data_IF_366825937081
#
_entry.id   IF_366825937081
#
_cell.length_a   1.000
_cell.length_b   1.000
_cell.length_c   1.000
_cell.angle_alpha   90.00
_cell.angle_beta   90.00
_cell.angle_gamma   90.00
#
_symmetry.space_group_name_H-M   'P 1'
#
loop_
_entity.id
_entity.type
_entity.pdbx_description
1 polymer ?
#
# COMPACT_ATOMS: atom_id res chain seq x y z
N UNK A 1 23.38 -3.21 -9.75
CA UNK A 1 22.66 -2.72 -10.57
C UNK A 1 21.28 -2.24 -10.43
N UNK A 2 21.21 -0.70 -10.77
CA UNK A 2 19.97 0.31 -10.43
C UNK A 2 18.56 -0.68 -10.54
N UNK A 3 17.69 -0.69 -9.73
CA UNK A 3 16.43 -1.12 -10.03
C UNK A 3 16.04 -0.27 -11.59
N UNK A 4 15.22 -0.85 -12.63
CA UNK A 4 14.51 -0.31 -13.76
C UNK A 4 13.54 0.45 -13.12
N UNK A 5 13.56 1.60 -14.01
CA UNK A 5 11.83 2.49 -13.81
C UNK A 5 11.09 1.69 -13.48
N UNK A 6 9.88 2.09 -12.33
CA UNK A 6 8.87 1.51 -12.32
C UNK A 6 7.84 1.39 -13.62
N UNK A 7 7.18 0.55 -13.93
CA UNK A 7 6.24 0.79 -15.05
C UNK A 7 4.56 1.65 -13.63
N UNK A 8 3.99 2.57 -14.58
CA UNK A 8 3.41 3.65 -13.91
C UNK A 8 2.24 3.64 -14.03
N UNK A 9 1.23 3.02 -14.07
CA UNK A 9 -0.30 3.36 -14.51
C UNK A 9 -1.50 4.07 -13.50
N UNK A 10 -2.58 4.29 -13.87
CA UNK A 10 -3.49 5.07 -13.11
C UNK A 10 -4.86 4.29 -13.12
N UNK A 11 -5.17 3.63 -12.48
CA UNK A 11 -6.20 3.12 -11.77
C UNK A 11 -7.71 3.90 -11.51
N UNK A 12 -9.10 3.58 -11.81
CA UNK A 12 -10.21 3.70 -10.93
C UNK A 12 -10.22 3.31 -9.57
N UNK A 13 -10.99 3.26 -8.49
CA UNK A 13 -11.41 2.38 -7.15
C UNK A 13 -11.86 1.45 -7.50
N UNK A 14 -11.24 0.16 -8.43
CA UNK A 14 -11.40 -0.97 -8.88
C UNK A 14 -10.19 -1.88 -8.06
N UNK A 15 -10.96 -2.90 -7.63
CA UNK A 15 -10.06 -3.91 -6.95
C UNK A 15 -9.56 -4.73 -7.47
N UNK A 16 -10.57 -5.22 -8.81
CA UNK A 16 -10.27 -6.47 -9.78
C UNK A 16 -8.94 -5.93 -10.36
N UNK A 17 -8.91 -4.75 -10.85
CA UNK A 17 -8.02 -4.10 -11.52
C UNK A 17 -6.17 -4.11 -10.96
N UNK A 18 -6.32 -3.83 -9.59
CA UNK A 18 -5.07 -4.11 -9.09
C UNK A 18 -4.96 -5.35 -8.45
N UNK A 19 -5.97 -6.27 -8.11
CA UNK A 19 -6.00 -7.49 -7.92
C UNK A 19 -5.10 -7.99 -8.71
N UNK A 20 -5.33 -7.95 -10.58
CA UNK A 20 -4.45 -8.02 -11.57
C UNK A 20 -3.10 -8.01 -11.21
N UNK A 21 -3.21 -6.44 -11.31
CA UNK A 21 -1.62 -5.99 -11.04
C UNK A 21 -1.08 -6.82 -10.45
N UNK A 22 -1.44 -7.16 -8.85
CA UNK A 22 -0.61 -7.81 -7.79
C UNK A 22 -0.48 -9.28 -8.43
N UNK A 23 -1.02 -10.35 -9.08
CA UNK A 23 -1.40 -11.36 -9.52
C UNK A 23 -0.32 -11.75 -10.84
N UNK A 24 -0.07 -10.51 -11.35
CA UNK A 24 1.00 -10.43 -12.61
C UNK A 24 2.57 -10.04 -11.66
N UNK A 25 2.75 -9.60 -10.75
CA UNK A 25 3.70 -9.60 -9.74
C UNK A 25 4.15 -10.37 -8.90
N UNK A 26 3.20 -10.94 -8.31
CA UNK A 26 3.21 -12.68 -7.83
C UNK A 26 3.58 -13.52 -8.96
N UNK A 27 3.14 -13.81 -10.32
CA UNK A 27 3.64 -14.37 -11.27
C UNK A 27 5.17 -14.48 -11.36
N UNK A 28 5.50 -13.14 -11.54
CA UNK A 28 6.92 -13.33 -11.98
C UNK A 28 8.23 -13.36 -10.72
N UNK A 29 7.43 -13.88 -9.45
CA UNK A 29 8.44 -13.88 -8.05
C UNK A 29 9.59 -13.00 -8.00
N UNK A 30 9.33 -12.22 -8.66
CA UNK A 30 9.95 -10.71 -7.68
C UNK A 30 9.86 -9.63 -8.12
N UNK A 31 9.68 -8.44 -7.43
CA UNK A 31 8.98 -6.96 -7.19
C UNK A 31 8.22 -6.79 -6.07
N UNK A 32 7.36 -5.82 -6.47
CA UNK A 32 6.87 -4.88 -5.52
C UNK A 32 5.62 -4.16 -6.20
N UNK A 33 4.26 -3.72 -5.35
CA UNK A 33 3.83 -2.54 -5.92
C UNK A 33 3.65 -1.81 -4.60
N UNK A 34 4.01 -0.48 -5.56
CA UNK A 34 3.58 0.55 -4.84
C UNK A 34 2.16 1.61 -4.99
N UNK A 35 1.17 1.83 -4.29
CA UNK A 35 -0.25 2.41 -4.88
C UNK A 35 -0.54 3.72 -3.89
N UNK A 36 -0.94 4.48 -4.85
CA UNK A 36 -0.91 6.14 -3.71
C UNK A 36 -2.09 6.68 -4.34
N UNK A 37 -3.19 7.12 -3.51
CA UNK A 37 -4.24 8.04 -4.41
C UNK A 37 -3.75 9.09 -5.10
N UNK A 38 -4.25 9.41 -6.41
CA UNK A 38 -4.40 10.33 -6.97
C UNK A 38 -4.98 11.73 -6.65
N UNK A 39 -4.09 12.79 -6.69
CA UNK A 39 -4.54 13.95 -6.02
C UNK A 39 -5.32 14.95 -7.55
N UNK A 40 -6.09 15.65 -7.13
CA UNK A 40 -6.44 17.00 -8.49
C UNK A 40 -4.84 17.78 -8.05
N UNK A 41 -5.13 17.97 -9.68
CA UNK A 41 -4.13 19.19 -10.11
C UNK A 41 -3.81 20.35 -9.65
N UNK A 42 -2.35 20.63 -9.11
CA UNK A 42 -2.57 21.87 -7.95
C UNK A 42 -2.69 21.58 -6.68
N UNK A 43 -3.38 20.51 -6.28
CA UNK A 43 -3.45 20.12 -5.10
C UNK A 43 -1.83 20.35 -4.34
N UNK A 44 -1.81 21.64 -3.06
CA UNK A 44 -0.61 21.36 -2.59
C UNK A 44 -0.66 20.35 -1.23
N UNK A 45 0.34 19.58 -1.40
CA UNK A 45 0.86 18.79 -0.47
C UNK A 45 2.03 19.50 0.33
N UNK A 46 2.04 19.60 1.74
CA UNK A 46 2.93 20.40 2.47
C UNK A 46 4.35 19.77 1.98
N UNK A 47 5.53 20.57 1.44
CA UNK A 47 6.60 20.27 0.68
C UNK A 47 7.45 19.41 1.26
N UNK A 48 7.26 18.42 1.57
CA UNK A 48 8.06 17.65 2.46
C UNK A 48 9.56 16.93 0.91
N UNK A 49 10.55 17.07 1.00
CA UNK A 49 11.95 16.74 0.08
C UNK A 49 11.18 15.57 -0.48
N UNK A 50 10.90 15.05 -1.13
CA UNK A 50 10.68 13.78 -2.12
C UNK A 50 9.55 13.37 -1.89
N UNK A 51 9.20 12.76 -2.74
CA UNK A 51 7.33 12.27 -3.29
C UNK A 51 7.64 10.92 -2.42
N UNK A 52 8.49 10.43 -1.02
CA UNK A 52 8.52 9.27 -0.20
C UNK A 52 8.70 9.74 0.62
N UNK A 53 8.72 10.98 1.18
CA UNK A 53 9.49 11.79 2.44
C UNK A 53 8.60 11.08 3.76
N UNK A 54 9.47 9.73 4.16
CA UNK A 54 8.83 9.13 5.38
C UNK A 54 9.66 10.06 6.95
N UNK A 55 9.94 11.99 6.63
CA UNK A 55 10.68 12.45 8.09
C UNK A 55 9.78 13.59 8.42
N UNK A 56 8.45 13.61 8.19
CA UNK A 56 7.54 14.69 9.30
C UNK A 56 7.52 14.02 10.27
N UNK A 57 6.94 14.66 11.45
CA UNK A 57 6.92 14.17 12.88
C UNK A 57 5.36 13.21 12.63
N UNK A 58 4.51 13.29 11.97
CA UNK A 58 3.04 12.97 11.27
C UNK A 58 3.37 11.89 10.34
N UNK A 59 4.52 11.52 9.37
CA UNK A 59 4.17 10.60 8.70
C UNK A 59 3.32 11.18 7.66
N UNK A 60 3.21 11.13 6.04
CA UNK A 60 3.24 11.25 4.65
C UNK A 60 1.41 11.53 4.77
N UNK A 61 1.23 12.80 4.45
CA UNK A 61 -0.07 13.21 4.37
C UNK A 61 -1.01 12.10 3.10
N UNK A 62 -0.04 12.32 2.25
CA UNK A 62 -0.81 11.06 0.71
C UNK A 62 0.05 9.87 1.40
N UNK A 63 -0.98 8.78 1.68
CA UNK A 63 -0.71 7.45 2.37
C UNK A 63 0.09 6.24 1.10
N UNK A 64 0.90 5.82 1.35
CA UNK A 64 1.87 5.01 0.21
C UNK A 64 1.29 3.77 0.72
N UNK A 65 0.63 2.46 0.03
CA UNK A 65 0.26 1.28 -0.37
C UNK A 65 1.40 1.17 -0.31
N UNK A 66 2.00 -0.22 -0.03
CA UNK A 66 2.97 -1.30 -0.91
C UNK A 66 2.43 -2.54 -0.62
N UNK A 67 2.63 -3.61 -1.63
CA UNK A 67 2.34 -5.04 -1.76
C UNK A 67 3.35 -5.56 -2.21
N UNK A 68 3.56 -6.55 -1.35
CA UNK A 68 4.86 -7.55 -1.50
C UNK A 68 4.35 -8.73 -2.02
N UNK A 69 4.70 -9.59 -2.83
CA UNK A 69 4.09 -11.32 -3.38
C UNK A 69 4.97 -11.95 -2.64
N UNK A 70 4.22 -13.32 -2.39
CA UNK A 70 4.99 -14.57 -1.80
C UNK A 70 5.94 -14.65 -2.78
N UNK A 71 6.80 -14.95 -2.19
CA UNK A 71 8.17 -15.23 -2.32
C UNK A 71 8.61 -16.64 -1.74
N UNK A 72 10.10 -16.87 -2.37
CA UNK A 72 10.87 -18.04 -1.70
C UNK A 72 11.82 -17.65 -0.58
N UNK A 73 11.73 -17.72 0.65
CA UNK A 73 12.58 -16.98 1.71
C UNK A 73 13.63 -18.45 2.07
N UNK A 74 14.08 -18.31 3.13
CA UNK A 74 15.30 -19.41 3.10
C UNK A 74 15.01 -20.56 3.51
N UNK A 75 13.48 -20.26 4.57
CA UNK A 75 13.14 -21.70 5.28
C UNK A 75 11.52 -22.10 4.64
N UNK A 76 11.74 -22.03 3.08
CA UNK A 76 10.15 -21.94 2.52
C UNK A 76 9.79 -20.85 2.06
N UNK A 77 8.04 -20.88 1.75
CA UNK A 77 7.57 -19.68 1.33
C UNK A 77 7.18 -19.03 1.82
N UNK A 78 7.62 -17.43 1.92
CA UNK A 78 7.39 -16.54 2.47
C UNK A 78 5.99 -15.67 2.00
N UNK A 79 5.00 -15.92 2.79
CA UNK A 79 3.71 -14.76 2.60
C UNK A 79 3.52 -13.93 1.88
N UNK A 80 2.89 -13.04 1.61
CA UNK A 80 3.15 -12.09 0.71
C UNK A 80 2.51 -10.83 1.85
N UNK A 81 3.19 -9.67 1.94
CA UNK A 81 2.70 -8.38 2.79
C UNK A 81 2.37 -7.29 2.64
N UNK A 82 1.21 -7.06 2.95
CA UNK A 82 0.99 -5.07 2.60
C UNK A 82 1.73 -4.15 3.69
N UNK A 83 2.15 -3.09 3.29
CA UNK A 83 2.61 -1.87 3.88
C UNK A 83 1.78 -1.07 3.62
N UNK A 84 1.74 0.13 4.35
CA UNK A 84 0.75 1.60 4.43
C UNK A 84 1.88 2.41 5.21
N UNK A 85 2.37 2.98 4.46
CA UNK A 85 2.94 4.62 5.25
C UNK A 85 2.06 5.92 5.16
N UNK A 86 1.40 6.09 6.41
CA UNK A 86 0.63 6.84 6.82
C UNK A 86 0.46 8.24 7.78
N UNK A 87 0.01 9.02 7.64
CA UNK A 87 0.17 10.66 8.28
C UNK A 87 -0.60 10.71 9.58
N UNK A 88 -1.24 9.60 10.01
CA UNK A 88 -2.19 9.93 11.49
C UNK A 88 -2.07 10.31 12.51
N UNK A 89 -0.72 10.29 12.37
CA UNK A 89 -0.17 10.58 13.76
C UNK A 89 -0.22 9.43 15.13
N UNK A 90 -1.36 8.49 15.31
CA UNK A 90 -1.65 7.51 15.45
C UNK A 90 -1.56 6.00 14.96
N UNK A 91 -1.60 5.11 15.62
CA UNK A 91 -1.33 3.73 15.07
C UNK A 91 -2.21 3.32 13.72
N UNK A 92 -2.09 2.75 12.47
CA UNK A 92 -2.34 2.44 11.56
C UNK A 92 -3.95 1.91 11.73
N UNK A 93 -3.77 0.24 12.49
CA UNK A 93 -4.91 -0.08 12.63
C UNK A 93 -6.41 0.43 13.61
N UNK A 94 -5.10 1.26 14.58
CA UNK A 94 -6.80 2.44 15.53
C UNK A 94 -7.21 3.36 14.57
N UNK A 95 -6.66 4.20 13.53
CA UNK A 95 -7.31 5.07 12.20
C UNK A 95 -8.19 3.91 11.66
N UNK A 96 -8.25 2.81 11.47
CA UNK A 96 -8.61 2.57 10.51
C UNK A 96 -9.98 1.25 11.03
N UNK A 97 -9.61 1.67 12.48
CA UNK A 97 -10.80 0.33 13.53
C UNK A 97 -12.15 0.90 12.96
N UNK A 98 -12.47 1.88 12.70
CA UNK A 98 -14.56 1.88 12.35
C UNK A 98 -14.50 2.39 11.08
N UNK A 99 -13.86 1.75 10.03
CA UNK A 99 -14.06 1.69 8.35
C UNK A 99 -14.10 0.29 7.36
N UNK A 100 -14.62 0.36 6.93
CA UNK A 100 -13.96 -0.63 5.64
C UNK A 100 -12.99 -1.38 5.57
N UNK A 101 -12.03 -0.52 5.98
CA UNK A 101 -10.72 -1.09 6.32
C UNK A 101 -10.09 -1.47 7.31
N UNK A 102 -11.14 -1.81 7.99
CA UNK A 102 -10.54 -2.50 9.25
C UNK A 102 -9.58 -3.02 9.06
N UNK A 103 -8.36 -3.77 9.96
CA UNK A 103 -7.79 -5.02 9.89
C UNK A 103 -8.22 -6.18 10.16
N UNK A 104 -8.51 -7.48 8.53
CA UNK A 104 -9.36 -8.45 9.28
C UNK A 104 -8.62 -8.96 10.49
N UNK A 105 -9.41 -10.13 11.63
CA UNK A 105 -9.06 -10.70 12.37
C UNK A 105 -7.80 -12.01 12.33
N UNK A 106 -8.07 -12.25 10.90
CA UNK A 106 -7.10 -13.43 10.68
C UNK A 106 -5.98 -12.68 9.64
N UNK A 107 -5.78 -11.55 9.73
CA UNK A 107 -4.60 -11.10 9.35
C UNK A 107 -3.73 -10.37 10.60
N UNK A 108 -2.44 -11.03 9.95
CA UNK A 108 -0.84 -10.54 11.01
C UNK A 108 -0.46 -9.10 11.08
N UNK A 109 -0.67 -9.02 12.35
CA UNK A 109 0.20 -7.77 12.09
C UNK A 109 1.80 -7.67 12.50
N UNK A 110 2.21 -7.53 11.88
CA UNK A 110 4.29 -7.29 11.86
C UNK A 110 4.17 -6.06 12.13
N UNK A 111 3.71 -5.01 12.04
CA UNK A 111 4.42 -3.59 12.45
C UNK A 111 3.60 -2.58 12.19
N UNK A 112 3.07 -1.73 13.66
CA UNK A 112 1.90 -0.58 13.11
C UNK A 112 2.80 -0.09 13.88
N UNK A 113 3.21 1.12 13.54
CA UNK A 113 4.11 2.34 14.33
C UNK A 113 3.24 3.32 13.57
N UNK A 114 3.37 4.71 14.49
CA UNK A 114 2.60 5.85 14.21
C UNK A 114 2.89 6.90 13.27
N UNK A 115 4.80 6.42 12.62
CA UNK A 115 5.16 7.26 12.05
C UNK A 115 5.97 6.52 10.94
N UNK A 116 6.02 4.86 11.13
CA UNK A 116 6.61 4.19 9.81
C UNK A 116 5.54 3.70 9.21
N UNK A 117 4.63 3.70 9.73
CA UNK A 117 3.66 2.85 9.00
C UNK A 117 3.12 1.24 9.40
N UNK A 118 2.11 1.13 9.09
CA UNK A 118 1.69 -0.38 9.19
C UNK A 118 2.36 -1.35 8.46
N UNK A 119 2.59 -2.64 8.55
CA UNK A 119 2.65 -3.94 8.05
C UNK A 119 2.06 -5.05 8.35
N UNK A 120 1.20 -5.85 7.24
CA UNK A 120 0.31 -6.51 7.76
C UNK A 120 0.33 -8.24 6.71
N UNK A 121 0.54 -8.86 7.25
CA UNK A 121 0.80 -10.54 6.70
C UNK A 121 -0.79 -11.20 6.41
N UNK A 122 -1.23 -11.25 5.57
CA UNK A 122 -2.54 -12.18 5.56
C UNK A 122 -2.25 -13.43 5.39
N UNK A 123 -3.06 -14.15 5.91
CA UNK A 123 -2.96 -15.62 5.33
C UNK A 123 -2.81 -16.20 3.83
N UNK A 124 -1.85 -17.34 4.05
CA UNK A 124 -1.68 -17.57 2.43
C UNK A 124 -2.41 -17.62 1.41
N UNK A 125 -3.70 -18.06 1.73
CA UNK A 125 -4.85 -18.40 0.78
C UNK A 125 -5.79 -17.11 0.23
N UNK A 126 -5.38 -16.35 0.99
CA UNK A 126 -5.73 -14.76 1.08
C UNK A 126 -5.87 -14.46 -0.33
N UNK A 127 -7.18 -13.86 -1.38
CA UNK A 127 -6.40 -13.58 -2.72
C UNK A 127 -6.29 -12.74 -2.94
N UNK A 128 -5.84 -12.07 -3.83
CA UNK A 128 -5.53 -10.94 -4.54
C UNK A 128 -6.12 -10.02 -4.56
N UNK A 129 -7.59 -9.96 -5.20
CA UNK A 129 -8.48 -9.69 -4.83
C UNK A 129 -9.35 -8.64 -3.51
N UNK A 130 -9.02 -10.00 -2.41
CA UNK A 130 -9.10 -9.04 -1.08
C UNK A 130 -8.15 -8.42 -0.46
N UNK A 131 -6.74 -8.72 -1.05
CA UNK A 131 -5.59 -7.96 -0.47
C UNK A 131 -6.13 -6.55 -1.10
N UNK A 132 -5.96 -6.52 -2.63
CA UNK A 132 -6.44 -5.14 -3.28
C UNK A 132 -7.72 -4.21 -2.51
N UNK A 133 -8.87 -5.31 -2.48
CA UNK A 133 -9.99 -4.65 -1.79
C UNK A 133 -9.53 -3.94 -0.67
N UNK A 134 -8.95 -4.08 0.39
CA UNK A 134 -8.62 -3.76 1.33
C UNK A 134 -7.64 -2.58 1.51
N UNK A 135 -6.77 -2.52 0.87
CA UNK A 135 -5.20 -1.48 0.50
C UNK A 135 -6.08 -0.48 0.11
N UNK A 136 -6.94 -0.70 -0.65
CA UNK A 136 -7.58 0.47 -1.78
C UNK A 136 -8.51 1.56 -0.96
N UNK A 137 -9.01 0.60 0.06
CA UNK A 137 -9.93 1.22 1.47
C UNK A 137 -9.36 1.94 2.41
N UNK A 138 -8.31 1.31 2.76
CA UNK A 138 -7.54 1.96 3.58
C UNK A 138 -6.50 3.08 2.95
N UNK A 139 -6.05 3.05 1.86
CA UNK A 139 -5.50 4.36 1.01
C UNK A 139 -6.81 5.20 1.10
N UNK A 140 -7.70 5.23 0.69
CA UNK A 140 -8.90 5.82 0.98
C UNK A 140 -9.22 6.42 2.27
N UNK A 141 -9.00 5.97 3.14
CA UNK A 141 -9.27 6.32 4.39
C UNK A 141 -8.57 7.26 5.11
N UNK A 142 -7.36 6.55 4.66
CA UNK A 142 -5.80 7.56 5.34
C UNK A 142 -5.70 8.50 4.40
N UNK A 143 -5.87 8.85 2.93
CA UNK A 143 -5.54 10.29 2.67
C UNK A 143 -6.48 11.29 3.15
N UNK A 144 -5.42 12.46 3.82
CA UNK A 144 -5.69 13.42 3.98
C UNK A 144 -6.31 14.49 3.28
N UNK A 145 -5.40 14.86 2.25
CA UNK A 145 -6.36 16.04 0.71
C UNK A 145 -7.18 15.15 0.59
N UNK A 146 -7.68 16.37 -0.71
CA UNK A 146 -8.24 15.69 -1.46
C UNK A 146 -7.86 15.03 -2.41
N UNK A 147 -8.52 13.65 -3.30
CA UNK A 147 -8.16 12.62 -3.89
C UNK A 147 -9.24 13.03 -5.30
N UNK A 148 -8.81 12.20 -6.07
CA UNK A 148 -9.92 12.15 -7.56
C UNK A 148 -10.32 10.59 -7.55
N UNK A 149 -10.22 9.71 -6.66
CA UNK A 149 -10.75 8.85 -6.40
C UNK A 149 -10.47 7.91 -7.41
N UNK A 150 -9.25 7.75 -7.86
CA UNK A 150 -8.20 7.25 -8.80
C UNK A 150 -6.92 6.52 -7.91
N UNK A 151 -6.30 5.80 -8.57
CA UNK A 151 -5.17 5.60 -7.33
C UNK A 151 -3.96 5.63 -8.73
N UNK A 152 -2.96 5.87 -8.47
CA UNK A 152 -1.66 5.79 -9.12
C UNK A 152 -0.82 3.99 -8.64
N UNK A 153 -0.24 3.32 -9.60
CA UNK A 153 0.43 2.34 -9.56
C UNK A 153 1.36 2.00 -9.95
N UNK A 154 2.66 1.93 -9.01
CA UNK A 154 3.78 1.55 -9.67
C UNK A 154 4.44 0.48 -9.27
N UNK A 155 4.46 -0.48 -10.50
CA UNK A 155 5.22 -2.13 -10.35
C UNK A 155 6.33 -2.13 -10.64
N UNK A 156 7.18 -2.09 -9.64
CA UNK A 156 8.56 -2.69 -9.75
C UNK A 156 8.98 -3.78 -9.95
N UNK A 157 9.76 -4.55 -10.88
CA UNK A 157 10.63 -5.17 -11.61
C UNK A 157 11.77 -5.94 -10.39
N UNK A 158 11.70 -7.01 -10.08
CA UNK A 158 13.17 -7.84 -9.53
C UNK A 158 14.01 -8.26 -10.09
#
# INVERSE_FOLDING_TARGET
MAPSAPTVDTIAHDPAALAAVFDAVAASGRGWVNVVPELPEGTQVPATPNAFAVFNKRGPVVPLGTYVPPHTGRNGTVPSELGIQHGTSIKGTEALADSDAAVPADWRILADHPRKGTSLQPPADTTTLRQATWLLAALQRLCLPPHTGRFIVARYEG
#
